data_IF_819634767533
#
_entry.id   IF_819634767533
#
_cell.length_a   1.000
_cell.length_b   1.000
_cell.length_c   1.000
_cell.angle_alpha   90.00
_cell.angle_beta   90.00
_cell.angle_gamma   90.00
#
_symmetry.space_group_name_H-M   'P 1'
#
loop_
_entity.id
_entity.type
_entity.pdbx_description
1 polymer ?
#
# COMPACT_ATOMS: atom_id res chain seq x y z
N UNK A 1 -27.62 33.67 39.05
CA UNK A 1 -27.56 32.32 38.35
C UNK A 1 -27.60 32.64 36.77
N UNK A 2 -26.91 31.27 36.51
CA UNK A 2 -26.27 30.66 35.56
C UNK A 2 -27.43 31.44 34.47
N UNK A 3 -26.65 32.09 32.79
CA UNK A 3 -27.42 31.69 31.38
C UNK A 3 -26.42 31.03 30.53
N UNK A 4 -26.33 29.56 30.87
CA UNK A 4 -26.44 28.52 30.04
C UNK A 4 -25.94 29.37 28.33
N UNK A 5 -25.00 29.35 27.68
CA UNK A 5 -24.70 29.39 26.05
C UNK A 5 -23.74 28.37 25.45
N UNK A 6 -25.52 28.00 24.70
CA UNK A 6 -25.16 26.41 24.14
C UNK A 6 -24.00 26.83 23.13
N UNK A 7 -22.87 26.77 22.89
CA UNK A 7 -21.85 26.73 22.01
C UNK A 7 -22.26 25.84 20.50
N UNK A 8 -22.78 26.06 19.89
CA UNK A 8 -22.90 25.05 18.63
C UNK A 8 -21.99 25.27 17.88
N UNK A 9 -21.07 24.42 17.83
CA UNK A 9 -19.73 23.62 16.88
C UNK A 9 -20.15 23.81 15.63
N UNK A 10 -20.25 24.59 14.72
CA UNK A 10 -20.36 24.20 13.52
C UNK A 10 -18.69 23.36 12.79
N UNK A 11 -18.94 22.01 12.68
CA UNK A 11 -17.89 21.63 12.13
C UNK A 11 -17.89 22.32 10.54
N UNK A 12 -17.18 23.09 10.09
CA UNK A 12 -17.03 23.19 8.61
C UNK A 12 -16.52 21.83 7.89
N UNK A 13 -17.34 21.53 7.51
CA UNK A 13 -16.77 20.50 6.29
C UNK A 13 -15.79 21.28 5.34
N UNK A 14 -14.73 21.44 5.40
CA UNK A 14 -13.62 22.02 4.48
C UNK A 14 -14.18 20.60 3.31
N UNK A 15 -13.75 21.30 2.15
CA UNK A 15 -14.37 19.83 0.90
C UNK A 15 -12.79 19.35 1.12
N UNK A 16 -12.78 17.95 1.17
CA UNK A 16 -11.68 17.37 1.08
C UNK A 16 -11.34 17.51 -0.30
N UNK A 17 -9.77 18.33 -0.35
CA UNK A 17 -8.96 18.71 -1.18
C UNK A 17 -8.84 17.14 -1.37
N UNK A 18 -8.73 17.06 -2.90
CA UNK A 18 -8.30 15.39 -3.69
C UNK A 18 -7.01 14.82 -2.67
N UNK A 19 -6.78 13.78 -2.23
CA UNK A 19 -5.80 13.31 -1.58
C UNK A 19 -4.44 13.18 -2.39
N UNK A 20 -3.30 13.38 -2.79
CA UNK A 20 -2.39 14.26 -3.64
C UNK A 20 -1.65 12.31 -3.41
N UNK A 21 -2.00 11.66 -4.68
CA UNK A 21 -0.74 10.12 -4.81
C UNK A 21 0.28 10.63 -4.02
N UNK A 22 0.74 9.56 -3.21
CA UNK A 22 1.89 9.23 -2.21
C UNK A 22 3.18 10.06 -3.17
N UNK A 23 4.23 11.03 -2.96
CA UNK A 23 5.37 11.16 -3.69
C UNK A 23 6.65 10.70 -2.99
N UNK A 24 7.23 9.47 -3.41
CA UNK A 24 8.03 8.63 -3.00
C UNK A 24 9.16 8.37 -4.25
N UNK A 25 10.15 9.53 -5.04
CA UNK A 25 11.14 9.20 -5.37
C UNK A 25 12.04 9.21 -4.43
N UNK A 26 13.00 8.42 -4.57
CA UNK A 26 14.23 7.74 -3.87
C UNK A 26 15.02 9.35 -3.39
N UNK A 27 14.78 10.42 -3.86
CA UNK A 27 15.54 11.44 -3.06
C UNK A 27 14.08 12.15 -2.13
N UNK A 28 12.84 12.04 -1.94
CA UNK A 28 11.98 12.36 -1.43
C UNK A 28 12.29 12.20 0.14
N UNK A 29 11.86 13.49 0.66
CA UNK A 29 12.01 13.40 2.05
C UNK A 29 10.67 12.23 2.71
N UNK A 30 9.52 12.11 2.09
CA UNK A 30 9.03 10.83 2.15
C UNK A 30 9.45 9.35 2.74
N UNK A 31 10.02 9.09 0.91
CA UNK A 31 11.05 7.95 0.99
C UNK A 31 12.25 7.69 2.00
N UNK A 32 12.68 8.48 2.21
CA UNK A 32 13.81 8.39 3.12
C UNK A 32 13.53 8.50 4.71
N UNK A 33 12.39 9.20 4.91
CA UNK A 33 11.77 8.97 6.59
C UNK A 33 11.26 7.64 6.74
N UNK A 34 10.52 7.50 5.73
CA UNK A 34 9.91 5.65 5.76
C UNK A 34 11.29 4.96 5.98
N UNK A 35 12.38 4.95 5.16
CA UNK A 35 13.91 4.05 5.42
C UNK A 35 14.29 4.71 6.71
N UNK A 36 14.33 5.18 6.92
CA UNK A 36 14.92 6.12 8.50
C UNK A 36 14.43 5.71 9.33
N UNK A 37 13.02 5.30 9.15
CA UNK A 37 12.56 5.33 11.06
C UNK A 37 12.40 3.34 10.92
N UNK A 38 12.32 2.75 9.71
CA UNK A 38 12.85 0.83 9.94
C UNK A 38 13.83 0.72 10.05
N UNK A 39 14.82 2.06 9.59
CA UNK A 39 16.48 1.19 10.68
C UNK A 39 16.37 2.02 11.70
N UNK A 40 15.79 2.88 12.16
CA UNK A 40 15.97 3.42 13.58
C UNK A 40 15.57 2.08 14.11
N UNK A 41 14.26 1.28 14.13
CA UNK A 41 13.60 0.79 14.74
C UNK A 41 14.71 -0.35 15.06
N UNK A 42 15.13 -1.27 13.82
CA UNK A 42 15.87 -2.11 13.94
C UNK A 42 16.98 -2.02 14.49
N UNK A 43 17.83 -0.48 14.89
CA UNK A 43 19.08 -0.61 15.29
C UNK A 43 20.46 -0.17 13.84
N UNK A 44 19.71 -0.09 12.39
CA UNK A 44 20.99 0.05 11.74
C UNK A 44 21.10 1.17 11.72
N UNK A 45 22.64 1.88 11.26
CA UNK A 45 22.76 2.75 11.05
C UNK A 45 23.02 3.04 9.10
N UNK A 46 23.37 4.43 8.33
CA UNK A 46 23.56 4.26 7.61
C UNK A 46 21.65 5.04 6.69
N UNK A 47 21.73 4.81 5.20
CA UNK A 47 20.43 5.17 5.24
C UNK A 47 20.24 4.21 3.67
N UNK A 48 19.20 3.89 3.72
CA UNK A 48 18.49 2.77 2.90
C UNK A 48 18.95 3.14 1.05
N UNK A 49 19.08 4.26 0.57
CA UNK A 49 19.08 4.79 -0.45
C UNK A 49 20.60 4.07 -0.79
N UNK A 50 21.48 4.31 -0.02
CA UNK A 50 22.67 3.97 -0.35
C UNK A 50 23.20 2.46 -0.27
N UNK A 51 22.18 2.11 1.06
CA UNK A 51 22.38 0.10 0.20
C UNK A 51 21.63 -0.43 -0.97
N UNK A 52 20.75 0.56 -1.24
CA UNK A 52 20.07 0.46 -2.71
C UNK A 52 20.89 0.55 -3.85
N UNK A 53 21.86 1.89 -3.88
CA UNK A 53 22.50 2.08 -5.24
C UNK A 53 23.54 1.13 -5.15
N UNK A 54 23.87 0.53 -3.98
CA UNK A 54 25.04 -0.38 -3.63
C UNK A 54 24.47 -2.13 -4.25
N UNK A 55 23.16 -2.19 -3.66
CA UNK A 55 22.84 -3.45 -4.41
C UNK A 55 22.43 -3.48 -5.63
N UNK A 56 21.80 -2.00 -6.53
CA UNK A 56 21.94 -1.97 -7.91
C UNK A 56 23.30 -2.10 -8.43
N UNK A 57 24.58 -1.97 -7.86
CA UNK A 57 26.19 -2.19 -8.21
C UNK A 57 26.11 -3.36 -8.34
N UNK A 58 25.62 -4.37 -7.22
CA UNK A 58 26.25 -5.90 -7.01
C UNK A 58 25.52 -6.61 -8.07
N UNK A 59 24.04 -6.14 -8.04
CA UNK A 59 22.79 -7.15 -8.79
C UNK A 59 23.35 -6.86 -10.51
N UNK A 60 23.79 -6.29 -10.72
CA UNK A 60 24.39 -5.70 -12.56
C UNK A 60 22.96 -5.63 -13.15
N UNK A 61 21.66 -5.87 -12.65
CA UNK A 61 20.66 -5.60 -13.49
C UNK A 61 20.84 -3.79 -13.81
N UNK A 62 21.47 -3.43 -14.72
CA UNK A 62 21.55 -2.13 -14.95
C UNK A 62 20.38 -1.44 -16.45
N UNK A 63 19.94 -0.76 -15.68
CA UNK A 63 19.36 0.30 -16.43
C UNK A 63 19.75 0.92 -17.61
N UNK A 64 20.08 1.15 -18.82
CA UNK A 64 20.47 1.82 -19.78
C UNK A 64 21.74 1.55 -19.73
N UNK A 65 22.55 0.33 -19.15
CA UNK A 65 23.67 -0.17 -19.13
C UNK A 65 24.52 0.82 -17.83
N UNK A 66 23.53 1.82 -17.33
CA UNK A 66 24.72 2.87 -16.54
C UNK A 66 24.63 2.21 -15.13
N UNK A 67 25.71 2.22 -14.24
CA UNK A 67 26.51 1.31 -13.59
C UNK A 67 25.67 2.15 -12.06
N UNK A 68 25.49 3.35 -11.99
CA UNK A 68 25.47 4.15 -10.71
C UNK A 68 23.63 4.23 -11.03
N UNK A 69 22.75 4.05 -10.23
CA UNK A 69 21.89 4.00 -10.15
C UNK A 69 21.07 5.21 -10.44
N UNK A 70 21.58 6.42 -9.62
CA UNK A 70 21.09 7.82 -9.55
C UNK A 70 21.14 8.04 -11.01
N UNK A 71 22.61 8.05 -11.93
CA UNK A 71 22.64 8.31 -13.39
C UNK A 71 21.73 7.97 -14.22
N UNK A 72 21.22 6.78 -14.41
CA UNK A 72 20.79 5.56 -14.73
C UNK A 72 18.97 6.02 -14.95
N UNK A 73 18.63 6.68 -13.68
CA UNK A 73 17.37 7.12 -13.39
C UNK A 73 16.89 8.48 -14.39
N UNK A 74 18.22 9.47 -13.82
CA UNK A 74 18.21 10.84 -14.32
C UNK A 74 18.44 10.57 -15.76
N UNK A 75 19.47 9.53 -16.51
CA UNK A 75 19.52 9.61 -17.93
C UNK A 75 18.11 9.03 -18.71
N UNK A 76 17.44 8.23 -17.53
CA UNK A 76 15.98 7.80 -18.06
C UNK A 76 14.68 8.58 -18.16
N UNK A 77 15.17 9.53 -17.35
CA UNK A 77 14.32 10.59 -16.81
C UNK A 77 14.48 11.50 -18.13
N UNK A 78 15.53 11.63 -18.62
CA UNK A 78 16.04 12.89 -19.90
C UNK A 78 15.40 11.77 -21.48
N UNK A 79 15.73 10.48 -21.37
CA UNK A 79 15.12 10.15 -22.57
C UNK A 79 13.58 10.09 -22.51
N UNK A 80 12.36 10.00 -21.12
CA UNK A 80 11.40 10.17 -21.19
C UNK A 80 10.63 11.58 -21.19
N UNK A 81 11.47 12.53 -20.93
CA UNK A 81 11.01 13.90 -21.27
C UNK A 81 10.93 14.15 -22.99
N UNK A 82 12.10 13.92 -23.80
CA UNK A 82 12.40 13.97 -25.20
C UNK A 82 11.30 13.28 -26.15
N UNK A 83 10.92 12.17 -25.32
CA UNK A 83 10.35 10.92 -26.25
C UNK A 83 8.97 11.37 -26.49
N UNK A 84 8.03 11.55 -27.39
CA UNK A 84 7.00 11.59 -27.74
C UNK A 84 6.30 10.11 -28.14
N UNK A 85 4.74 10.60 -27.94
CA UNK A 85 3.65 9.36 -28.40
C UNK A 85 4.31 8.21 -27.58
N UNK A 86 4.12 6.86 -28.95
CA UNK A 86 4.08 5.03 -28.31
C UNK A 86 5.30 5.23 -28.16
N UNK A 87 6.48 5.79 -28.62
CA UNK A 87 8.11 5.87 -27.67
C UNK A 87 8.30 6.17 -26.35
N UNK A 88 7.05 7.54 -25.74
CA UNK A 88 7.46 7.27 -24.67
C UNK A 88 6.56 6.70 -23.33
N UNK A 89 5.52 6.18 -24.12
CA UNK A 89 4.69 4.94 -23.53
C UNK A 89 5.60 3.65 -23.46
N UNK A 90 6.40 3.22 -24.59
CA UNK A 90 7.26 2.18 -24.20
C UNK A 90 8.30 2.15 -23.36
N UNK A 91 8.99 3.41 -23.67
CA UNK A 91 10.05 3.22 -22.53
C UNK A 91 9.53 3.96 -21.04
N UNK A 92 8.14 3.82 -20.66
CA UNK A 92 7.46 4.19 -19.32
C UNK A 92 7.75 2.65 -19.12
N UNK A 93 7.15 1.75 -19.99
CA UNK A 93 6.88 0.75 -19.62
C UNK A 93 7.97 -0.51 -19.25
N UNK A 94 9.40 -0.08 -20.40
CA UNK A 94 10.61 -0.81 -20.10
C UNK A 94 10.81 -0.32 -18.56
N UNK A 95 11.16 1.08 -18.18
CA UNK A 95 11.42 1.16 -16.89
C UNK A 95 10.62 0.45 -16.25
N UNK A 96 9.49 0.42 -16.04
CA UNK A 96 8.77 -0.49 -15.12
C UNK A 96 8.96 -1.66 -14.84
N UNK A 97 9.26 -2.90 -16.74
CA UNK A 97 9.71 -3.93 -16.06
C UNK A 97 11.49 -3.95 -15.53
N UNK A 98 11.77 -3.22 -15.51
CA UNK A 98 13.66 -3.28 -15.27
C UNK A 98 13.42 -3.50 -13.89
N UNK A 99 12.32 -2.07 -13.55
CA UNK A 99 12.32 -2.02 -12.03
C UNK A 99 11.68 -3.34 -11.27
N UNK A 100 10.85 -3.98 -11.54
CA UNK A 100 10.32 -5.29 -11.29
C UNK A 100 11.85 -6.07 -11.38
N UNK A 101 12.45 -6.49 -12.31
CA UNK A 101 13.54 -7.14 -12.33
C UNK A 101 14.65 -7.14 -11.36
N UNK A 102 14.92 -5.84 -11.09
CA UNK A 102 16.00 -5.05 -10.08
C UNK A 102 15.48 -5.38 -9.19
N UNK A 103 14.29 -5.04 -8.37
CA UNK A 103 14.14 -5.64 -6.79
C UNK A 103 13.59 -6.68 -6.58
N UNK A 104 13.27 -7.34 -7.08
CA UNK A 104 13.48 -9.57 -7.31
C UNK A 104 15.19 -9.67 -7.13
N UNK A 105 15.91 -8.86 -8.36
CA UNK A 105 17.29 -9.40 -8.25
C UNK A 105 17.81 -9.02 -6.81
N UNK A 106 18.04 -7.55 -6.28
CA UNK A 106 18.28 -6.91 -5.46
C UNK A 106 17.49 -7.83 -3.94
N UNK A 107 16.56 -7.98 -3.87
CA UNK A 107 15.97 -8.88 -2.55
C UNK A 107 15.43 -10.15 -3.12
N UNK A 108 15.57 -11.07 -3.23
CA UNK A 108 15.50 -12.56 -3.79
C UNK A 108 14.53 -13.28 -2.60
N UNK A 109 14.57 -12.73 -1.44
CA UNK A 109 13.48 -13.97 -0.50
C UNK A 109 12.48 -13.42 -0.38
N UNK A 110 11.41 -13.63 -0.47
CA UNK A 110 10.05 -13.15 -0.52
C UNK A 110 9.72 -14.08 1.63
N UNK A 111 9.48 -12.78 2.43
CA UNK A 111 8.91 -12.96 3.79
C UNK A 111 7.74 -12.00 4.17
N UNK A 112 6.77 -13.00 5.10
CA UNK A 112 5.78 -12.03 5.36
C UNK A 112 5.73 -11.86 6.32
N UNK A 113 6.60 -12.14 7.42
CA UNK A 113 7.26 -11.35 8.73
C UNK A 113 7.79 -10.42 8.80
N UNK A 114 8.87 -10.46 7.82
CA UNK A 114 9.55 -8.64 8.22
C UNK A 114 9.74 -8.02 6.76
N UNK A 115 9.32 -9.00 5.46
CA UNK A 115 9.59 -8.03 3.98
C UNK A 115 8.69 -6.85 3.96
N UNK A 116 8.05 -6.71 4.35
CA UNK A 116 7.66 -5.27 4.40
C UNK A 116 8.43 -3.94 4.73
N UNK A 117 9.44 -4.24 5.80
CA UNK A 117 10.74 -3.62 6.24
C UNK A 117 11.96 -3.37 5.39
N UNK A 118 12.21 -2.21 5.12
CA UNK A 118 13.38 -1.21 4.38
C UNK A 118 14.75 -1.51 5.35
N UNK A 119 14.66 -2.10 7.02
CA UNK A 119 15.95 -3.09 7.71
C UNK A 119 15.56 -4.33 7.02
N UNK A 120 14.71 -5.01 6.77
CA UNK A 120 14.73 -6.53 6.47
C UNK A 120 15.02 -6.74 4.97
N UNK A 121 14.87 -5.50 4.41
CA UNK A 121 15.91 -5.25 2.98
C UNK A 121 17.07 -5.39 3.05
N UNK A 122 17.98 -4.40 3.61
CA UNK A 122 19.09 -3.99 3.89
C UNK A 122 19.80 -5.67 4.60
N UNK A 123 19.47 -6.23 6.08
CA UNK A 123 20.05 -7.04 6.37
C UNK A 123 20.13 -8.62 5.76
N UNK A 124 19.02 -8.71 4.92
CA UNK A 124 18.55 -10.49 4.43
C UNK A 124 18.00 -10.12 3.05
N UNK A 125 18.17 -9.24 2.58
CA UNK A 125 17.08 -9.25 1.41
C UNK A 125 15.81 -9.96 0.90
N UNK A 126 15.08 -9.55 2.25
CA UNK A 126 13.80 -10.21 2.06
C UNK A 126 12.95 -9.09 1.63
N UNK A 127 12.10 -9.11 0.74
CA UNK A 127 10.88 -8.47 0.29
C UNK A 127 9.02 -8.80 0.83
N UNK A 128 8.13 -8.16 0.89
CA UNK A 128 7.06 -8.41 1.08
C UNK A 128 6.10 -7.41 -0.26
N UNK A 129 5.09 -7.82 -0.66
CA UNK A 129 4.01 -7.21 -1.22
C UNK A 129 4.34 -5.32 -1.31
N UNK A 130 4.08 -4.73 0.14
CA UNK A 130 4.05 -3.78 0.62
C UNK A 130 5.64 -3.12 -0.08
N UNK A 131 6.72 -3.27 0.42
CA UNK A 131 8.12 -2.94 0.27
C UNK A 131 8.92 -2.70 -1.25
N UNK A 132 8.44 -3.53 -1.66
CA UNK A 132 8.91 -3.78 -3.20
C UNK A 132 7.91 -3.28 -4.29
N UNK A 133 6.58 -3.02 -3.72
CA UNK A 133 5.91 -1.85 -4.69
C UNK A 133 6.08 -0.73 -4.01
N UNK A 134 6.66 -0.13 -2.79
CA UNK A 134 6.81 1.25 -2.25
C UNK A 134 8.27 1.37 -2.90
N UNK A 135 9.19 0.44 -3.55
CA UNK A 135 10.85 0.67 -4.03
C UNK A 135 10.51 1.11 -5.89
N UNK A 136 9.55 0.30 -6.06
CA UNK A 136 9.31 -0.17 -7.53
C UNK A 136 8.60 1.46 -8.01
N UNK A 137 7.72 1.74 -6.67
CA UNK A 137 6.77 3.36 -6.94
C UNK A 137 8.28 4.35 -7.28
N UNK A 138 9.21 3.95 -6.44
CA UNK A 138 10.24 5.23 -6.16
C UNK A 138 11.05 5.23 -6.81
N UNK A 139 11.44 4.11 -7.71
CA UNK A 139 12.83 4.13 -9.07
C UNK A 139 11.70 5.07 -9.90
N UNK A 140 10.56 4.55 -10.46
CA UNK A 140 9.43 4.66 -11.08
C UNK A 140 9.06 6.79 -11.22
N UNK A 141 8.87 7.16 -10.03
CA UNK A 141 8.74 8.53 -9.72
C UNK A 141 10.09 9.33 -9.55
N UNK A 142 11.38 8.88 -9.23
CA UNK A 142 12.84 9.25 -9.50
C UNK A 142 13.18 9.38 -11.04
N UNK A 143 12.70 8.32 -11.96
CA UNK A 143 12.91 8.52 -13.20
C UNK A 143 12.05 9.74 -13.96
N UNK A 144 10.75 10.08 -13.54
CA UNK A 144 9.84 10.85 -13.98
C UNK A 144 8.42 10.39 -14.43
N UNK A 145 8.00 9.49 -13.91
CA UNK A 145 7.25 8.82 -14.10
C UNK A 145 5.39 8.83 -13.19
N UNK A 146 4.91 8.76 -13.79
CA UNK A 146 3.35 8.76 -13.03
C UNK A 146 3.16 7.44 -12.27
N UNK A 147 3.73 7.44 -11.32
CA UNK A 147 3.30 6.06 -10.62
C UNK A 147 2.82 6.16 -9.18
N UNK A 148 2.62 4.96 -8.51
CA UNK A 148 2.01 5.12 -6.87
C UNK A 148 1.98 3.31 -6.46
N UNK A 149 0.85 3.53 -5.50
CA UNK A 149 0.65 2.09 -4.90
C UNK A 149 -0.78 2.05 -4.89
N UNK A 150 -1.31 0.54 -4.37
CA UNK A 150 -2.79 0.80 -5.19
C UNK A 150 -2.66 -1.09 -4.26
N UNK A 151 -3.46 -0.89 -2.92
CA UNK A 151 -4.09 -2.44 -2.41
C UNK A 151 -4.90 -3.72 -3.37
N UNK A 152 -4.74 -4.87 -3.64
CA UNK A 152 -4.88 -5.70 -4.09
C UNK A 152 -6.19 -6.15 -2.91
N UNK A 153 -7.93 -5.96 -3.61
CA UNK A 153 -9.02 -6.68 -2.37
C UNK A 153 -9.43 -7.98 -4.17
N UNK A 154 -8.82 -8.38 -4.69
CA UNK A 154 -9.04 -10.12 -5.52
C UNK A 154 -8.18 -10.24 -6.33
N UNK A 155 -7.54 -10.96 -6.33
CA UNK A 155 -5.91 -11.59 -6.87
C UNK A 155 -6.41 -11.86 -8.38
N UNK A 156 -5.52 -12.64 -9.40
CA UNK A 156 -5.37 -13.05 -10.66
C UNK A 156 -6.10 -14.44 -10.34
N UNK A 157 -6.30 -15.00 -9.47
CA UNK A 157 -7.54 -16.22 -9.47
C UNK A 157 -8.74 -15.41 -8.96
N UNK A 158 -9.07 -14.81 -9.01
CA UNK A 158 -10.38 -13.64 -8.14
C UNK A 158 -10.56 -14.02 -7.15
N UNK A 159 -9.74 -14.60 -6.63
CA UNK A 159 -9.93 -15.12 -4.76
C UNK A 159 -9.56 -13.26 -4.49
N UNK A 160 -11.36 -13.46 -3.71
CA UNK A 160 -11.23 -12.21 -2.76
C UNK A 160 -9.85 -12.11 -1.50
N UNK A 161 -9.43 -10.86 -0.65
CA UNK A 161 -8.27 -10.37 0.01
C UNK A 161 -9.03 -9.52 0.84
N UNK A 162 -8.74 -8.96 2.71
CA UNK A 162 -9.73 -8.70 3.24
C UNK A 162 -8.04 -7.02 2.81
N UNK A 163 -7.38 -6.81 1.65
CA UNK A 163 -6.55 -5.64 1.73
C UNK A 163 -5.29 -6.58 2.00
N UNK A 164 -4.83 -7.75 1.96
CA UNK A 164 -3.63 -7.97 2.65
C UNK A 164 -2.60 -7.67 1.49
N UNK A 165 -2.92 -7.63 0.38
CA UNK A 165 -1.55 -7.15 -0.99
C UNK A 165 -1.67 -5.97 -1.29
N UNK A 166 -0.13 -5.78 -2.02
CA UNK A 166 -0.22 -4.37 -2.35
C UNK A 166 0.92 -4.52 -3.44
N UNK A 167 0.22 -3.54 -4.69
CA UNK A 167 0.56 -3.69 -5.76
C UNK A 167 1.36 -2.14 -6.31
N UNK A 168 2.40 -1.99 -7.48
CA UNK A 168 3.02 -0.60 -7.92
C UNK A 168 1.61 -0.09 -9.26
N UNK A 169 1.65 0.49 -9.26
CA UNK A 169 0.91 1.13 -10.68
C UNK A 169 1.27 2.52 -11.24
N UNK A 170 1.30 2.61 -12.75
CA UNK A 170 1.91 2.67 -13.63
C UNK A 170 0.77 3.70 -14.37
N UNK A 171 0.55 5.05 -14.63
CA UNK A 171 0.04 5.70 -15.37
C UNK A 171 0.64 5.62 -16.64
N UNK A 172 0.94 5.19 -17.71
CA UNK A 172 1.12 5.10 -19.40
C UNK A 172 1.41 6.98 -19.44
N UNK A 173 2.30 7.56 -19.96
CA UNK A 173 2.39 9.00 -20.23
C UNK A 173 0.87 9.31 -20.94
N UNK A 174 1.31 8.52 -22.17
CA UNK A 174 0.09 8.88 -23.09
C UNK A 174 -1.46 9.37 -22.31
N UNK A 175 -1.43 8.75 -20.70
CA UNK A 175 -2.75 8.76 -20.50
C UNK A 175 -3.60 7.49 -20.44
N UNK A 176 -3.46 7.21 -21.74
CA UNK A 176 -4.32 6.11 -22.32
C UNK A 176 -4.32 4.69 -21.68
N UNK A 177 -3.59 4.72 -20.54
CA UNK A 177 -3.49 3.09 -19.55
C UNK A 177 -2.85 3.29 -18.09
N UNK A 178 -2.89 2.62 -17.47
CA UNK A 178 -2.28 2.05 -16.67
C UNK A 178 -1.83 0.45 -16.38
N UNK A 179 -1.00 0.56 -15.45
CA UNK A 179 0.11 -0.85 -15.52
C UNK A 179 -0.07 -1.48 -14.11
N UNK A 180 -0.14 -2.46 -14.05
CA UNK A 180 0.33 -3.25 -12.47
C UNK A 180 1.81 -3.82 -12.30
N UNK A 181 2.20 -3.21 -11.79
CA UNK A 181 3.66 -3.78 -11.42
C UNK A 181 4.07 -4.94 -10.25
N UNK A 182 3.84 -6.23 -10.05
CA UNK A 182 4.10 -6.67 -9.08
C UNK A 182 5.32 -7.65 -8.73
N UNK A 183 6.24 -7.47 -8.07
CA UNK A 183 7.47 -8.04 -7.65
C UNK A 183 7.13 -9.44 -7.39
N UNK A 184 6.15 -10.02 -6.40
CA UNK A 184 5.36 -11.40 -6.17
C UNK A 184 5.11 -12.07 -7.54
N UNK A 185 5.02 -11.67 -8.66
CA UNK A 185 4.65 -12.49 -9.69
C UNK A 185 5.82 -12.86 -10.70
N UNK A 186 6.07 -13.70 -10.78
CA UNK A 186 6.96 -14.17 -11.87
C UNK A 186 7.65 -13.12 -12.97
N UNK A 187 6.50 -12.48 -13.90
CA UNK A 187 6.52 -11.49 -14.90
C UNK A 187 5.98 -9.60 -14.37
N UNK A 188 6.58 -9.34 -15.07
CA UNK A 188 6.13 -7.58 -14.37
C UNK A 188 4.95 -7.39 -14.67
N UNK A 189 4.32 -7.57 -15.21
CA UNK A 189 2.56 -7.03 -15.31
C UNK A 189 1.59 -8.06 -15.07
N UNK A 190 0.96 -7.40 -14.17
CA UNK A 190 -0.32 -8.48 -13.89
C UNK A 190 -1.55 -7.90 -13.83
N UNK A 191 -2.50 -8.54 -13.65
CA UNK A 191 -4.30 -8.70 -14.50
C UNK A 191 -5.05 -8.67 -13.15
N UNK A 192 -4.15 -8.12 -12.03
CA UNK A 192 -5.52 -8.24 -10.31
C UNK A 192 -6.64 -7.29 -10.13
N UNK A 193 -7.97 -8.61 -10.01
CA UNK A 193 -9.07 -8.79 -10.38
C UNK A 193 -9.61 -7.37 -9.58
N UNK A 194 -9.32 -6.22 -8.56
CA UNK A 194 -9.54 -6.10 -7.97
C UNK A 194 -8.78 -4.61 -6.87
N UNK A 195 -8.59 -3.47 -7.17
CA UNK A 195 -7.90 -2.62 -6.68
C UNK A 195 -8.51 -2.32 -5.74
N UNK A 196 -7.94 -1.31 -4.47
CA UNK A 196 -8.34 -0.21 -3.52
C UNK A 196 -7.23 0.69 -3.95
N UNK A 197 -8.05 1.87 -4.48
CA UNK A 197 -7.35 2.85 -4.83
C UNK A 197 -8.16 4.55 -4.52
N UNK A 198 -7.75 5.70 -4.72
CA UNK A 198 -8.21 6.64 -4.67
C UNK A 198 -9.02 7.49 -6.15
N UNK A 199 -10.70 7.52 -5.96
CA UNK A 199 -11.28 7.64 -6.88
C UNK A 199 -12.46 8.40 -5.96
N UNK A 200 -13.33 9.36 -6.88
CA UNK A 200 -14.66 10.26 -6.24
C UNK A 200 -14.44 10.70 -5.05
N UNK A 201 -13.55 11.31 -4.76
CA UNK A 201 -13.51 12.04 -3.34
C UNK A 201 -12.85 10.93 -2.15
N UNK A 202 -12.60 9.65 -2.41
CA UNK A 202 -12.35 9.00 -1.44
C UNK A 202 -11.66 7.54 -1.97
N UNK A 203 -11.27 6.98 -0.72
CA UNK A 203 -10.96 5.57 -0.85
C UNK A 203 -11.78 4.32 -1.88
N UNK A 204 -11.70 3.85 -3.14
CA UNK A 204 -13.19 2.66 -3.34
C UNK A 204 -12.11 1.63 -3.89
N UNK A 205 -13.30 0.75 -3.78
CA UNK A 205 -13.10 -0.54 -4.36
C UNK A 205 -13.04 -0.68 -5.81
N UNK A 206 -12.12 -0.60 -6.76
CA UNK A 206 -12.52 -0.77 -8.11
C UNK A 206 -12.51 -2.37 -8.83
N UNK A 207 -12.81 -2.26 -9.84
CA UNK A 207 -12.44 -3.49 -10.77
C UNK A 207 -11.88 -2.97 -12.11
N UNK A 208 -10.50 -3.40 -12.41
CA UNK A 208 -9.70 -2.68 -13.50
C UNK A 208 -10.38 -3.52 -14.82
N UNK A 209 -10.78 -2.89 -15.82
CA UNK A 209 -10.57 -3.38 -17.26
C UNK A 209 -9.85 -3.32 -18.11
N UNK A 210 -9.04 -4.65 -18.40
CA UNK A 210 -7.84 -4.53 -19.15
C UNK A 210 -8.13 -4.91 -20.48
N UNK A 211 -7.06 -4.36 -21.48
CA UNK A 211 -7.33 -4.31 -22.83
C UNK A 211 -5.88 -5.14 -23.52
N UNK A 212 -4.80 -4.57 -24.64
CA UNK A 212 -3.97 -5.37 -24.93
C UNK A 212 -2.90 -5.23 -24.11
N UNK A 213 -2.03 -5.87 -24.16
CA UNK A 213 -0.85 -6.41 -23.16
C UNK A 213 -0.79 -5.94 -21.61
N UNK A 214 -2.22 -6.61 -20.84
CA UNK A 214 -2.25 -6.42 -19.26
C UNK A 214 -2.52 -4.62 -19.34
N UNK A 215 -3.28 -3.77 -19.79
CA UNK A 215 -2.97 -2.47 -20.06
C UNK A 215 -4.46 -2.46 -19.09
N UNK A 216 -4.88 -1.48 -18.50
CA UNK A 216 -6.02 -1.28 -17.85
C UNK A 216 -6.61 0.25 -18.28
N UNK A 217 -7.98 -0.09 -19.14
CA UNK A 217 -8.55 1.11 -20.23
C UNK A 217 -9.31 1.72 -19.65
N UNK A 218 -9.71 1.03 -17.97
CA UNK A 218 -10.64 1.88 -17.31
C UNK A 218 -11.12 1.08 -16.12
N UNK A 219 -11.85 1.41 -15.52
CA UNK A 219 -12.15 0.93 -14.03
C UNK A 219 -13.99 1.10 -13.96
N UNK A 220 -14.57 -0.12 -13.18
CA UNK A 220 -15.53 0.17 -12.84
C UNK A 220 -15.84 0.10 -11.22
N UNK A 221 -16.81 0.56 -10.38
CA UNK A 221 -16.91 0.96 -8.49
C UNK A 221 -17.55 -0.98 -8.43
N UNK A 222 -16.61 -1.31 -7.50
CA UNK A 222 -17.26 -2.96 -6.84
C UNK A 222 -18.77 -2.51 -6.12
N UNK A 223 -19.21 -1.82 -5.82
CA UNK A 223 -20.67 -2.12 -5.43
C UNK A 223 -21.82 -1.54 -6.57
N UNK A 224 -21.06 -1.46 -8.27
CA UNK A 224 -22.13 -1.44 -9.72
C UNK A 224 -22.50 0.23 -9.58
N UNK A 225 -21.87 0.88 -9.08
CA UNK A 225 -21.73 2.45 -8.97
C UNK A 225 -21.26 3.10 -10.08
N UNK A 226 -21.10 2.35 -11.93
CA UNK A 226 -20.77 2.47 -13.18
C UNK A 226 -19.16 2.30 -13.16
N UNK A 227 -19.20 2.82 -14.40
CA UNK A 227 -17.69 3.04 -15.13
C UNK A 227 -16.90 4.24 -14.24
N UNK A 228 -15.97 4.06 -14.31
CA UNK A 228 -14.82 5.14 -13.80
C UNK A 228 -13.70 5.49 -14.47
N UNK A 229 -13.30 6.32 -15.24
CA UNK A 229 -12.41 7.27 -16.30
C UNK A 229 -11.40 7.05 -15.35
N UNK A 230 -9.80 6.67 -15.82
CA UNK A 230 -8.27 6.51 -15.56
C UNK A 230 -8.24 8.13 -14.78
N UNK A 231 -8.65 9.12 -15.61
CA UNK A 231 -8.05 10.10 -15.21
C UNK A 231 -8.91 10.64 -14.02
N UNK A 232 -10.19 10.09 -13.44
CA UNK A 232 -10.74 10.00 -11.93
C UNK A 232 -10.17 9.26 -10.89
N UNK A 233 -8.88 8.13 -11.51
CA UNK A 233 -8.32 7.10 -10.80
C UNK A 233 -6.88 7.69 -9.78
N UNK A 234 -6.53 7.54 -8.87
CA UNK A 234 -5.23 7.77 -8.37
C UNK A 234 -5.18 7.22 -7.55
N UNK A 235 -3.33 6.68 -7.18
CA UNK A 235 -2.83 5.80 -6.19
C UNK A 235 -2.87 6.11 -4.98
N UNK A 236 -2.73 5.46 -3.71
CA UNK A 236 -3.08 5.32 -2.69
C UNK A 236 -2.25 6.96 -1.90
N UNK A 237 -2.75 7.81 -1.40
CA UNK A 237 -2.14 8.56 -0.43
C UNK A 237 -0.68 8.50 0.58
N UNK A 238 0.11 9.71 1.09
CA UNK A 238 1.54 9.15 2.29
C UNK A 238 0.73 8.48 3.42
N UNK A 239 -0.48 9.05 4.03
CA UNK A 239 -1.04 8.97 4.75
C UNK A 239 -1.02 7.15 5.41
N UNK A 240 -2.27 6.48 4.02
CA UNK A 240 -2.63 5.31 3.74
C UNK A 240 -1.24 4.74 3.77
N UNK A 241 -0.27 4.65 3.25
CA UNK A 241 0.82 3.78 2.88
C UNK A 241 1.86 3.97 3.81
N UNK A 242 1.84 4.98 4.84
CA UNK A 242 2.46 5.06 6.32
C UNK A 242 1.36 4.20 6.96
N UNK A 243 0.11 4.05 7.49
CA UNK A 243 -0.32 3.07 7.87
C UNK A 243 -0.20 1.44 7.49
N UNK A 244 -0.19 1.42 6.22
CA UNK A 244 0.33 0.14 5.87
C UNK A 244 1.47 -0.61 6.69
N UNK A 245 2.32 0.26 6.84
CA UNK A 245 3.76 -0.18 7.49
C UNK A 245 3.02 -0.73 8.86
N UNK A 246 2.70 0.27 9.37
CA UNK A 246 2.14 0.19 10.88
C UNK A 246 1.60 -0.94 11.20
N UNK A 247 0.05 -0.87 10.41
CA UNK A 247 -0.25 -2.18 10.04
C UNK A 247 0.25 -3.80 9.98
N UNK A 248 1.36 -3.83 9.63
CA UNK A 248 2.39 -5.32 9.08
C UNK A 248 3.11 -4.76 10.41
N UNK A 249 3.49 -4.14 11.08
CA UNK A 249 4.38 -4.29 12.20
C UNK A 249 2.97 -4.60 13.43
N UNK A 250 1.52 -4.27 13.62
CA UNK A 250 0.73 -4.83 14.27
C UNK A 250 0.19 -6.38 13.85
N UNK A 251 0.30 -6.46 12.66
CA UNK A 251 -0.15 -8.08 12.19
C UNK A 251 0.92 -9.20 12.35
N UNK A 252 2.14 -8.53 12.58
CA UNK A 252 3.54 -9.63 12.68
C UNK A 252 4.07 -9.55 13.91
N UNK A 253 3.69 -8.51 14.84
CA UNK A 253 4.35 -8.16 16.21
C UNK A 253 4.36 -9.81 16.79
N UNK A 254 5.76 -9.75 17.29
CA UNK A 254 6.60 -10.93 17.58
C UNK A 254 5.53 -11.46 18.80
N UNK A 255 4.66 -12.98 18.71
CA UNK A 255 4.09 -13.24 19.69
C UNK A 255 2.28 -12.98 20.26
N UNK A 256 2.37 -11.68 18.66
CA UNK A 256 1.07 -10.70 18.44
C UNK A 256 -0.02 -11.82 17.85
N UNK A 257 -1.16 -11.00 17.44
CA UNK A 257 -2.09 -11.61 16.55
C UNK A 257 -2.10 -13.07 16.40
N UNK A 258 -0.68 -13.03 14.91
CA UNK A 258 -0.75 -14.52 14.52
C UNK A 258 0.19 -15.30 14.90
N UNK A 259 0.67 -14.88 16.34
CA UNK A 259 1.48 -15.98 17.09
C UNK A 259 3.30 -15.77 16.26
N UNK A 260 3.49 -14.33 15.28
CA UNK A 260 4.68 -14.74 14.60
C UNK A 260 5.98 -14.56 15.67
N UNK A 261 6.74 -15.13 15.19
CA UNK A 261 8.35 -16.16 15.76
C UNK A 261 7.68 -16.82 17.20
N UNK A 262 6.39 -16.68 17.89
CA UNK A 262 6.90 -17.44 19.15
C UNK A 262 5.65 -18.93 18.63
N UNK A 263 4.92 -18.70 17.70
CA UNK A 263 3.99 -20.10 17.44
C UNK A 263 2.28 -19.51 18.09
N UNK A 264 2.52 -18.43 18.90
CA UNK A 264 0.96 -18.40 19.42
C UNK A 264 0.68 -17.17 19.68
N UNK A 265 -0.33 -16.69 20.14
CA UNK A 265 -0.16 -15.40 20.73
C UNK A 265 -0.40 -15.21 22.36
N UNK A 266 0.66 -14.04 22.68
CA UNK A 266 1.00 -13.70 24.17
C UNK A 266 0.36 -12.65 24.46
N UNK A 267 -0.08 -11.88 25.40
CA UNK A 267 -0.34 -10.85 26.47
C UNK A 267 0.57 -9.64 25.92
N UNK A 268 1.60 -9.55 25.75
CA UNK A 268 2.93 -8.90 25.14
C UNK A 268 2.29 -8.41 23.59
N UNK A 269 2.67 -9.70 23.21
CA UNK A 269 3.16 -9.85 21.79
C UNK A 269 1.30 -9.03 20.97
N UNK A 270 0.24 -9.80 22.20
CA UNK A 270 -1.35 -8.60 21.36
C UNK A 270 -0.86 -7.05 21.95
N UNK A 271 -0.67 -6.89 23.23
CA UNK A 271 -0.33 -5.46 23.04
C UNK A 271 0.38 -4.63 22.44
N UNK A 272 1.30 -5.31 21.76
CA UNK A 272 2.12 -5.07 20.74
C UNK A 272 1.36 -4.56 19.63
N UNK A 273 0.59 -5.82 19.03
CA UNK A 273 -0.40 -5.81 17.74
C UNK A 273 -1.16 -4.30 18.23
N UNK A 274 -1.68 -4.37 19.00
CA UNK A 274 -2.56 -3.46 19.74
C UNK A 274 -1.91 -1.75 19.11
N UNK A 275 -0.91 -1.28 19.82
CA UNK A 275 -0.17 -0.29 20.13
C UNK A 275 0.03 0.46 17.84
N UNK A 276 0.52 -0.72 17.30
CA UNK A 276 0.88 -0.62 15.84
C UNK A 276 -0.37 -0.44 15.39
N UNK A 277 -1.34 -1.29 15.47
CA UNK A 277 -2.80 -1.33 14.48
C UNK A 277 -3.66 0.13 14.84
N UNK A 278 -3.61 0.53 16.54
CA UNK A 278 -3.37 2.20 16.59
C UNK A 278 -3.02 3.38 16.01
N UNK A 279 -1.75 3.09 15.51
CA UNK A 279 -0.52 3.65 15.12
C UNK A 279 -1.40 3.88 13.45
N UNK A 280 -0.99 2.72 12.81
CA UNK A 280 -2.23 2.94 11.92
C UNK A 280 -2.95 3.62 11.57
N UNK A 281 -4.58 3.76 12.49
CA UNK A 281 -5.39 4.73 12.23
C UNK A 281 -4.98 5.69 12.81
N UNK A 282 -4.20 6.21 13.59
CA UNK A 282 -3.60 7.69 13.64
C UNK A 282 -3.43 8.04 12.71
N UNK A 283 -2.65 7.21 11.56
CA UNK A 283 -1.79 7.67 10.83
C UNK A 283 -2.83 7.76 9.26
N UNK A 284 -4.06 6.94 9.46
CA UNK A 284 -5.08 7.13 8.19
C UNK A 284 -6.25 6.12 9.23
N UNK A 285 -7.23 7.29 9.52
CA UNK A 285 -8.41 7.12 10.08
C UNK A 285 -9.33 6.04 9.04
N UNK A 286 -9.22 5.79 7.79
CA UNK A 286 -9.85 5.22 6.81
C UNK A 286 -9.22 4.12 6.51
N UNK A 287 -7.92 3.54 6.77
CA UNK A 287 -7.51 2.06 7.12
C UNK A 287 -8.76 1.33 7.72
N UNK A 288 -9.25 0.37 6.34
CA UNK A 288 -10.53 -0.26 7.34
C UNK A 288 -9.55 -1.66 7.59
N UNK A 289 -8.83 -1.65 6.88
CA UNK A 289 -8.42 -3.22 7.31
C UNK A 289 -7.27 -3.38 8.90
N UNK A 290 -7.00 -1.83 8.89
CA UNK A 290 -6.57 -1.74 10.54
C UNK A 290 -7.45 -1.92 11.46
N UNK A 291 -8.55 -1.39 11.08
CA UNK A 291 -9.56 -1.17 12.06
C UNK A 291 -10.33 -2.68 12.33
N UNK A 292 -9.94 -3.48 11.12
CA UNK A 292 -10.94 -4.74 11.40
C UNK A 292 -9.59 -5.61 11.83
N UNK A 293 -8.74 -5.52 12.06
CA UNK A 293 -7.37 -6.09 12.67
C UNK A 293 -7.73 -6.10 14.22
N UNK A 294 -7.90 -4.45 14.09
CA UNK A 294 -8.10 -3.96 15.58
C UNK A 294 -8.74 -4.63 16.25
N UNK A 295 -9.94 -4.97 16.00
CA UNK A 295 -11.17 -5.99 16.35
C UNK A 295 -10.83 -7.61 16.98
N UNK A 296 -10.12 -8.19 15.86
CA UNK A 296 -9.66 -9.52 16.15
C UNK A 296 -8.37 -9.67 17.55
N UNK A 297 -7.86 -8.34 17.29
CA UNK A 297 -6.57 -8.08 18.42
C UNK A 297 -7.46 -8.09 19.73
N UNK A 298 -8.39 -7.08 20.26
CA UNK A 298 -9.32 -7.00 21.42
C UNK A 298 -9.95 -7.88 21.72
N UNK A 299 -10.58 -9.30 20.57
CA UNK A 299 -11.36 -10.54 20.87
C UNK A 299 -10.10 -11.51 21.66
N UNK A 300 -9.17 -11.65 20.82
CA UNK A 300 -8.06 -12.41 21.89
C UNK A 300 -7.49 -11.93 22.98
N UNK A 301 -7.47 -10.26 23.66
CA UNK A 301 -7.30 -9.78 24.75
C UNK A 301 -8.24 -9.90 25.64
N UNK A 302 -9.59 -10.40 25.19
CA UNK A 302 -10.77 -10.64 26.10
C UNK A 302 -11.34 -9.15 26.26
N UNK A 303 -11.28 -8.48 25.17
CA UNK A 303 -12.06 -7.04 25.36
C UNK A 303 -13.30 -7.04 24.19
N UNK A 304 -14.63 -7.78 24.58
CA UNK A 304 -15.35 -7.92 23.54
C UNK A 304 -16.36 -6.59 22.94
N UNK A 305 -16.48 -5.68 24.66
CA UNK A 305 -17.19 -4.06 23.98
C UNK A 305 -15.95 -3.51 22.93
N UNK A 306 -14.63 -3.26 22.87
CA UNK A 306 -13.85 -2.90 22.29
C UNK A 306 -13.61 -3.42 20.97
N UNK A 307 -13.91 -4.77 20.75
CA UNK A 307 -13.62 -5.81 19.18
C UNK A 307 -14.90 -5.20 18.81
N UNK A 308 -16.25 -5.36 19.30
CA UNK A 308 -17.44 -4.78 18.61
C UNK A 308 -17.13 -3.54 17.90
N UNK A 309 -16.96 -2.53 19.16
CA UNK A 309 -16.97 -1.05 18.21
C UNK A 309 -15.90 -1.14 17.18
N UNK A 310 -14.97 -1.85 17.22
CA UNK A 310 -14.12 -1.73 15.73
C UNK A 310 -14.21 -2.68 14.56
N UNK A 311 -15.27 -3.94 14.99
CA UNK A 311 -15.76 -4.42 13.73
C UNK A 311 -17.00 -3.42 12.95
N UNK A 312 -17.72 -2.62 14.43
CA UNK A 312 -18.42 -1.73 13.55
C UNK A 312 -17.84 -0.61 12.21
N UNK A 313 -17.11 -0.25 13.27
CA UNK A 313 -15.92 1.02 12.15
C UNK A 313 -15.42 0.45 11.01
N UNK A 314 -15.12 -0.66 10.88
CA UNK A 314 -14.36 -1.37 9.53
C UNK A 314 -15.52 -1.60 9.20
N UNK A 315 -16.50 -2.50 9.37
CA UNK A 315 -17.64 -2.72 8.37
C UNK A 315 -18.35 -1.10 7.98
N UNK A 316 -18.66 -0.01 8.04
CA UNK A 316 -18.57 1.70 7.77
C UNK A 316 -17.75 1.66 7.05
N UNK A 317 -16.54 1.56 7.55
CA UNK A 317 -15.21 1.72 6.41
C UNK A 317 -15.13 1.50 4.65
N UNK A 318 -15.44 -0.12 5.00
CA UNK A 318 -15.34 -0.86 3.96
C UNK A 318 -16.44 -1.07 3.36
N UNK A 319 -17.76 -0.02 3.63
CA UNK A 319 -19.00 -0.37 2.75
C UNK A 319 -18.74 0.95 2.61
N UNK A 320 -18.59 1.96 2.85
CA UNK A 320 -17.92 3.35 2.51
C UNK A 320 -17.27 3.63 1.58
N UNK A 321 -16.55 2.71 1.42
CA UNK A 321 -15.68 2.21 -0.05
C UNK A 321 -15.83 1.42 -1.22
N UNK A 322 -17.62 1.10 -1.12
CA UNK A 322 -17.90 -0.14 -1.97
C UNK A 322 -17.84 -1.06 -2.38
N UNK A 323 -17.30 -1.88 -1.17
CA UNK A 323 -16.97 -3.28 -0.60
C UNK A 323 -16.83 -3.81 0.20
N UNK A 324 -17.34 -4.56 0.96
CA UNK A 324 -17.57 -5.40 2.47
C UNK A 324 -17.37 -7.20 1.81
N UNK A 325 -15.62 -7.46 2.26
CA UNK A 325 -15.40 -8.93 2.07
C UNK A 325 -16.00 -9.39 3.31
N UNK A 326 -16.18 -11.39 2.98
CA UNK A 326 -16.83 -12.13 3.73
C UNK A 326 -16.42 -11.95 5.09
N UNK A 327 -14.97 -12.40 5.31
CA UNK A 327 -14.34 -12.17 6.34
C UNK A 327 -14.80 -10.55 7.94
N UNK A 328 -15.38 -9.94 7.14
CA UNK A 328 -15.80 -8.49 7.28
C UNK A 328 -17.33 -8.36 7.79
N UNK A 329 -18.15 -9.34 6.98
CA UNK A 329 -19.42 -9.52 7.37
C UNK A 329 -19.37 -10.28 8.60
N UNK A 330 -19.01 -11.56 8.76
CA UNK A 330 -18.62 -12.30 9.37
C UNK A 330 -18.45 -11.67 11.30
N UNK A 331 -17.77 -10.74 10.77
CA UNK A 331 -17.10 -10.28 11.99
C UNK A 331 -18.00 -8.89 12.73
N UNK A 332 -19.05 -8.62 11.48
CA UNK A 332 -20.13 -7.75 11.89
C UNK A 332 -21.23 -8.71 12.60
N UNK A 333 -21.46 -9.49 12.12
CA UNK A 333 -22.77 -10.57 12.58
C UNK A 333 -22.56 -10.88 13.94
N UNK A 334 -21.25 -11.41 14.06
CA UNK A 334 -20.99 -11.53 15.24
C UNK A 334 -20.86 -10.63 16.34
N UNK A 335 -20.34 -9.22 16.20
CA UNK A 335 -20.19 -8.00 16.58
C UNK A 335 -21.84 -7.91 17.00
N UNK A 336 -22.86 -7.68 16.07
CA UNK A 336 -24.53 -7.34 16.16
C UNK A 336 -25.03 -8.22 17.04
N UNK A 337 -25.21 -9.82 17.22
CA UNK A 337 -25.62 -10.90 17.86
C UNK A 337 -25.76 -10.77 19.24
N UNK A 338 -24.39 -9.62 19.62
CA UNK A 338 -24.00 -9.49 21.26
C UNK A 338 -24.86 -8.66 21.81
N UNK A 339 -25.70 -7.73 21.47
CA UNK A 339 -26.20 -7.02 21.76
C UNK A 339 -28.36 -7.38 21.84
N UNK A 340 -28.11 -8.54 21.52
CA UNK A 340 -29.38 -8.68 21.56
C UNK A 340 -29.62 -10.01 22.35
N UNK A 341 -28.54 -10.51 23.22
CA UNK A 341 -28.50 -10.72 24.73
C UNK A 341 -27.89 -9.33 25.61
#
# INVERSE_FOLDING_TARGET
MSRLRSLALLLALAPAALAAPASLPLTSGAFQTLGAESYRRAGLSGSFTTWLADAYRRQGVLLLGEPSLGRALKRRRAQLLLATGAERDRLARDTAAWAHRFVKAALPRFSLERGFEFAGAARSGERQCLLQSVLITGLLQEAGLQAGAVMVWRNLSGQETNLGHVTATLRLPSGHGDLLIDASDPTPFVEHQGLLTWADGGYRFLVPRYGAEQTITGYRQADGGGPVALSGVSALDLAYLRSQFDYYRGERAPGGLLGTGVGRATPAGLQGSERWLQAALRENPHNALAAYVLGHVYRKQGRPGAARAQYLAAAKLYAAQGHTPRGVQDALAWARSAASR
#
